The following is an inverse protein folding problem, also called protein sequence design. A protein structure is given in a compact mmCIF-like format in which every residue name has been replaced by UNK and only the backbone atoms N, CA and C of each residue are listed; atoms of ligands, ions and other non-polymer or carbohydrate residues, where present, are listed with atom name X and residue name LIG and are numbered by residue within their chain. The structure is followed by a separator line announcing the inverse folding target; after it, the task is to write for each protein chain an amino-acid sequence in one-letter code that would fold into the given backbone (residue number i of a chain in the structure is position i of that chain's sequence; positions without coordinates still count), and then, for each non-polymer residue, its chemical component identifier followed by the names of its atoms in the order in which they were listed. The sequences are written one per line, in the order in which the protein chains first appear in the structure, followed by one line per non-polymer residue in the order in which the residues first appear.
data_IF_631419988475
#
_entry.id   IF_631419988475
#
_cell.length_a   1.000
_cell.length_b   1.000
_cell.length_c   1.000
_cell.angle_alpha   90.00
_cell.angle_beta   90.00
_cell.angle_gamma   90.00
#
_symmetry.space_group_name_H-M   'P 1'
#
loop_
_entity.id
_entity.type
_entity.pdbx_description
1 polymer ?
#
# COMPACT_ATOMS: atom_id res chain seq x y z
N UNK A 1 11.89 -25.14 34.04
CA UNK A 1 10.66 -24.95 32.94
C UNK A 1 11.49 -24.43 31.62
N UNK A 2 11.47 -25.35 30.33
CA UNK A 2 12.32 -25.44 29.16
C UNK A 2 11.60 -24.46 28.17
N UNK A 3 11.95 -22.85 27.99
CA UNK A 3 11.90 -21.95 27.83
C UNK A 3 11.51 -22.75 25.81
N UNK A 4 10.57 -22.76 25.83
CA UNK A 4 10.37 -22.50 24.18
C UNK A 4 10.76 -21.72 23.38
N UNK A 5 12.26 -21.54 22.50
CA UNK A 5 12.58 -20.24 22.05
C UNK A 5 11.97 -20.34 20.60
N UNK A 6 11.79 -21.71 19.94
CA UNK A 6 11.41 -22.00 18.92
C UNK A 6 9.92 -21.65 18.63
N UNK A 7 9.10 -21.81 19.20
CA UNK A 7 8.08 -21.75 19.42
C UNK A 7 7.41 -19.67 19.75
N UNK A 8 8.26 -19.69 20.29
CA UNK A 8 8.22 -18.41 20.57
C UNK A 8 8.56 -17.09 19.16
N UNK A 9 10.17 -17.65 18.71
CA UNK A 9 10.19 -17.38 17.19
C UNK A 9 9.45 -17.15 16.21
N UNK A 10 8.90 -18.54 16.38
CA UNK A 10 7.62 -18.62 15.03
C UNK A 10 6.36 -17.49 15.18
N UNK A 11 5.69 -17.67 16.37
CA UNK A 11 4.78 -16.87 16.74
C UNK A 11 5.26 -14.98 16.31
N UNK A 12 6.70 -14.67 16.83
CA UNK A 12 6.83 -13.66 16.24
C UNK A 12 7.12 -13.47 15.30
N UNK A 13 7.46 -14.23 14.17
CA UNK A 13 7.40 -14.50 12.86
C UNK A 13 6.17 -14.21 11.82
N UNK A 14 4.97 -14.66 12.30
CA UNK A 14 3.54 -14.90 11.86
C UNK A 14 3.08 -13.38 11.77
N UNK A 15 3.24 -12.93 13.42
CA UNK A 15 3.08 -11.76 13.73
C UNK A 15 3.33 -10.67 12.76
N UNK A 16 4.92 -10.67 12.83
CA UNK A 16 5.88 -9.34 11.76
C UNK A 16 5.19 -9.76 10.25
N UNK A 17 5.08 -10.90 9.84
CA UNK A 17 4.26 -11.21 8.27
C UNK A 17 2.81 -10.47 8.25
N UNK A 18 1.89 -10.78 9.21
CA UNK A 18 0.78 -9.87 8.91
C UNK A 18 0.83 -8.47 9.56
N UNK A 19 1.63 -8.03 10.43
CA UNK A 19 1.81 -6.22 10.33
C UNK A 19 2.38 -6.09 9.04
N UNK A 20 3.34 -6.34 8.47
CA UNK A 20 3.98 -6.43 6.87
C UNK A 20 2.31 -5.96 5.71
N UNK A 21 1.80 -7.46 5.97
CA UNK A 21 1.05 -7.85 4.51
C UNK A 21 -0.02 -6.67 5.30
N UNK A 22 -0.69 -5.98 6.41
CA UNK A 22 -1.50 -5.03 6.72
C UNK A 22 -1.09 -3.55 6.23
N UNK A 23 0.01 -3.50 6.89
CA UNK A 23 0.72 -1.97 6.00
C UNK A 23 0.44 -1.87 4.57
N UNK A 24 1.33 -2.83 4.08
CA UNK A 24 0.83 -2.85 2.25
C UNK A 24 -0.26 -2.84 1.98
N UNK A 25 -1.54 -3.43 2.36
CA UNK A 25 -2.76 -2.97 1.85
C UNK A 25 -3.04 -1.94 2.33
N UNK A 26 -3.17 -1.21 3.63
CA UNK A 26 -3.25 0.22 3.76
C UNK A 26 -2.67 0.81 2.71
N UNK A 27 -1.25 0.66 2.46
CA UNK A 27 -0.40 1.49 2.01
C UNK A 27 -1.26 1.88 0.26
N UNK A 28 -1.64 0.89 -0.52
CA UNK A 28 -1.99 0.39 -1.53
C UNK A 28 -3.33 0.89 -2.01
N UNK A 29 -4.43 0.63 -0.90
CA UNK A 29 -5.45 1.30 -0.65
C UNK A 29 -5.53 2.91 -0.33
N UNK A 30 -4.85 3.56 0.18
CA UNK A 30 -4.67 4.91 0.39
C UNK A 30 -3.41 5.55 -0.59
N UNK A 31 -2.67 4.89 -1.62
CA UNK A 31 -2.38 5.77 -2.76
C UNK A 31 -3.31 5.35 -3.60
N UNK A 32 -4.45 4.37 -3.83
CA UNK A 32 -5.32 4.56 -4.91
C UNK A 32 -6.57 5.86 -4.47
N UNK A 33 -7.12 5.92 -3.36
CA UNK A 33 -7.28 6.99 -2.99
C UNK A 33 -7.12 8.43 -3.47
N UNK A 34 -5.79 8.67 -2.87
CA UNK A 34 -4.64 10.06 -2.95
C UNK A 34 -4.49 9.80 -4.64
N UNK A 35 -4.78 8.79 -6.05
CA UNK A 35 -4.29 9.01 -6.56
C UNK A 35 -5.72 9.55 -7.38
N UNK A 36 -6.73 8.76 -6.77
CA UNK A 36 -7.95 8.98 -7.51
C UNK A 36 -8.93 10.62 -7.21
N UNK A 37 -8.02 11.21 -5.93
CA UNK A 37 -8.37 12.57 -5.83
C UNK A 37 -7.63 13.78 -6.86
N UNK A 38 -6.55 13.01 -7.56
CA UNK A 38 -5.80 14.02 -8.44
C UNK A 38 -6.13 13.35 -9.60
N UNK A 39 -6.94 12.54 -10.21
CA UNK A 39 -7.79 12.51 -11.37
C UNK A 39 -8.82 12.98 -11.34
N UNK A 40 -9.03 13.69 -9.83
CA UNK A 40 -10.62 14.33 -9.88
C UNK A 40 -11.74 13.15 -9.96
N UNK A 41 -11.35 11.76 -9.91
CA UNK A 41 -12.43 11.19 -9.99
C UNK A 41 -12.69 9.68 -8.76
N UNK A 42 -13.62 9.45 -8.33
CA UNK A 42 -14.48 9.80 -7.03
C UNK A 42 -13.72 8.11 -6.67
N UNK A 43 -13.09 8.11 -4.99
CA UNK A 43 -12.38 7.14 -4.89
C UNK A 43 -13.22 5.75 -4.75
N UNK A 44 -14.60 5.92 -4.76
CA UNK A 44 -15.41 4.63 -4.86
C UNK A 44 -15.58 4.09 -6.13
N UNK A 45 -15.01 4.37 -6.86
CA UNK A 45 -14.57 3.87 -8.51
C UNK A 45 -13.44 3.40 -8.59
N UNK A 46 -12.30 4.11 -8.04
CA UNK A 46 -11.09 3.60 -8.58
C UNK A 46 -10.48 2.58 -7.49
N UNK A 47 -11.14 3.05 -5.90
CA UNK A 47 -10.14 1.56 -4.92
C UNK A 47 -10.91 0.22 -5.00
N UNK A 48 -11.93 -0.42 -5.88
CA UNK A 48 -12.52 -1.15 -5.76
C UNK A 48 -11.48 -2.01 -7.05
N UNK A 49 -10.67 -1.16 -7.96
CA UNK A 49 -9.92 -1.73 -8.83
C UNK A 49 -8.75 -2.54 -8.48
N UNK A 50 -8.19 -2.30 -7.57
CA UNK A 50 -7.04 -2.55 -6.36
C UNK A 50 -7.29 -4.00 -6.58
N UNK A 51 -8.53 -4.63 -6.11
CA UNK A 51 -9.14 -5.78 -5.80
C UNK A 51 -9.06 -6.85 -6.97
N UNK A 52 -8.97 -5.93 -8.03
CA UNK A 52 -9.16 -7.10 -9.42
C UNK A 52 -7.95 -7.43 -10.02
N UNK A 53 -6.83 -7.03 -9.92
CA UNK A 53 -5.51 -7.13 -10.65
C UNK A 53 -4.34 -6.55 -9.74
N UNK A 54 -3.08 -6.50 -10.24
CA UNK A 54 -1.97 -5.77 -9.65
C UNK A 54 -1.78 -4.34 -10.25
N UNK A 55 -1.01 -3.74 -9.62
CA UNK A 55 -1.27 -1.94 -9.81
C UNK A 55 -0.86 -2.01 -11.29
N UNK A 56 0.16 -2.73 -12.01
CA UNK A 56 0.06 -1.83 -13.51
C UNK A 56 -0.89 -2.44 -14.21
N UNK A 57 -1.95 -3.48 -13.99
CA UNK A 57 -3.25 -3.32 -14.56
C UNK A 57 -4.22 -2.50 -14.25
N UNK A 58 -4.57 -1.92 -13.13
CA UNK A 58 -4.96 -1.08 -12.39
C UNK A 58 -4.61 0.53 -13.35
N UNK A 59 -3.34 0.70 -13.42
CA UNK A 59 -2.83 1.73 -14.30
C UNK A 59 -2.79 1.60 -15.53
N UNK A 60 -3.01 0.88 -16.16
CA UNK A 60 -3.48 0.65 -17.70
C UNK A 60 -5.14 0.51 -18.01
N UNK A 61 -5.58 0.42 -16.77
CA UNK A 61 -6.85 0.47 -17.00
C UNK A 61 -7.35 2.66 -16.65
N UNK A 62 -6.17 2.72 -15.58
CA UNK A 62 -6.26 4.54 -15.43
C UNK A 62 -6.00 5.29 -16.78
N UNK A 63 -5.43 4.50 -17.15
CA UNK A 63 -4.95 5.63 -18.31
C UNK A 63 -5.52 5.47 -19.73
N UNK A 64 -6.42 4.23 -19.69
CA UNK A 64 -7.40 4.26 -20.59
C UNK A 64 -9.21 4.94 -20.44
N UNK A 65 -9.20 4.81 -19.19
CA UNK A 65 -10.28 5.71 -18.29
C UNK A 65 -10.13 7.36 -18.74
N UNK A 66 -8.79 8.22 -17.99
CA UNK A 66 -8.39 9.79 -18.01
C UNK A 66 -7.01 9.88 -19.24
N UNK A 67 -7.37 9.59 -20.52
CA UNK A 67 -5.87 9.32 -21.51
C UNK A 67 -5.57 11.01 -21.23
N UNK A 68 -6.06 11.83 -21.10
CA UNK A 68 -5.49 13.26 -20.53
C UNK A 68 -4.27 13.26 -19.62
N UNK A 69 -4.78 12.39 -18.99
CA UNK A 69 -3.39 12.34 -17.45
C UNK A 69 -2.47 11.17 -17.74
N UNK A 70 -2.81 10.19 -18.95
CA UNK A 70 -2.04 8.88 -18.55
C UNK A 70 -0.75 9.16 -18.88
N UNK A 71 -0.09 10.52 -19.54
CA UNK A 71 1.40 10.97 -19.20
C UNK A 71 2.22 11.07 -18.20
N UNK A 72 1.28 11.22 -17.41
CA UNK A 72 1.90 12.02 -15.93
C UNK A 72 1.06 10.96 -14.86
N UNK A 73 0.67 9.65 -15.11
CA UNK A 73 -0.12 8.88 -14.12
C UNK A 73 0.90 8.00 -13.19
N UNK A 74 2.45 7.65 -14.13
CA UNK A 74 3.22 6.87 -13.10
C UNK A 74 3.74 8.26 -12.19
N UNK A 75 3.80 9.54 -12.71
CA UNK A 75 4.44 10.53 -11.87
C UNK A 75 3.51 10.38 -10.69
N UNK A 76 1.90 10.70 -10.57
CA UNK A 76 0.72 10.71 -9.80
C UNK A 76 0.88 9.58 -8.85
N UNK A 77 1.21 8.77 -9.30
CA UNK A 77 1.25 7.11 -8.43
C UNK A 77 2.81 7.19 -7.82
N UNK A 78 3.79 7.63 -8.13
CA UNK A 78 4.73 7.50 -7.83
C UNK A 78 4.45 8.30 -6.31
N UNK A 79 4.16 9.80 -6.27
CA UNK A 79 3.75 11.24 -5.14
C UNK A 79 2.87 10.09 -4.54
N UNK A 80 1.69 9.55 -4.96
CA UNK A 80 0.86 9.46 -4.28
C UNK A 80 1.11 7.97 -2.72
N UNK A 81 2.14 7.21 -3.43
CA UNK A 81 2.66 6.54 -2.84
C UNK A 81 3.61 6.95 -2.06
N UNK A 82 4.41 7.78 -2.16
CA UNK A 82 5.28 8.65 -1.60
C UNK A 82 4.82 9.14 -0.26
N UNK A 83 3.77 9.88 -0.57
CA UNK A 83 2.70 10.20 0.39
C UNK A 83 1.92 9.21 0.81
N UNK A 84 1.17 8.13 0.55
CA UNK A 84 0.04 7.35 1.53
C UNK A 84 1.41 6.76 2.90
N UNK A 85 2.62 6.39 2.18
CA UNK A 85 3.62 6.23 3.34
C UNK A 85 3.86 7.10 4.28
N UNK A 86 3.79 8.24 4.07
CA UNK A 86 4.17 9.01 4.71
C UNK A 86 3.44 9.41 5.98
N UNK A 87 2.20 9.51 5.65
CA UNK A 87 0.71 9.38 6.03
C UNK A 87 0.53 8.17 6.91
N UNK A 88 0.66 6.96 6.68
CA UNK A 88 0.76 5.51 7.21
C UNK A 88 2.03 5.33 8.70
N UNK A 89 2.89 5.91 8.17
CA UNK A 89 4.41 6.11 9.23
C UNK A 89 3.59 7.23 10.19
N UNK A 90 2.95 8.65 10.01
CA UNK A 90 2.76 9.32 11.01
C UNK A 90 1.50 8.84 12.19
N UNK A 91 0.44 8.13 11.32
CA UNK A 91 -0.75 7.07 11.79
C UNK A 91 -0.39 5.94 12.52
N UNK A 92 0.66 4.72 12.06
CA UNK A 92 0.43 3.34 12.65
C UNK A 92 2.08 3.26 12.96
N UNK A 93 2.65 4.30 12.82
CA UNK A 93 4.40 4.14 13.09
C UNK A 93 4.96 3.00 11.82
N UNK A 94 6.27 3.44 12.10
CA UNK A 94 7.36 2.62 10.50
C UNK A 94 6.69 1.07 10.97
N UNK A 95 6.58 0.55 9.89
CA UNK A 95 6.19 -0.81 9.79
C UNK A 95 7.69 -1.26 9.15
N UNK A 96 8.78 -0.90 9.50
CA UNK A 96 10.35 -1.55 9.49
C UNK A 96 10.80 -2.26 10.46
N UNK A 97 10.57 -3.61 10.07
CA UNK A 97 11.40 -4.34 11.56
C UNK A 97 12.56 -3.68 12.13
N UNK A 98 12.58 -3.48 13.35
CA UNK A 98 13.55 -2.83 13.95
C UNK A 98 14.75 -4.07 13.88
N UNK A 99 15.62 -3.25 12.75
CA UNK A 99 17.07 -4.44 13.24
C UNK A 99 17.80 -5.00 13.68
N UNK A 100 17.48 -6.12 14.76
CA UNK A 100 18.31 -6.63 15.71
C UNK A 100 19.93 -6.48 15.16
N UNK A 101 20.29 -5.06 16.42
CA UNK A 101 21.67 -5.01 16.26
C UNK A 101 22.40 -5.74 17.31
#
# INVERSE_FOLDING_TARGET
MAWDLRGSLLKKEERESARLADFEFKLRARTFRLLADRLGAPPAEIVPLIAQGADSEVLGELARRFPDAAPRLHDFYAWARAEARTQLIAEDGDPSPHRLA
#
